data_IF_018828124106
#
_entry.id   IF_018828124106
#
_cell.length_a   1.000
_cell.length_b   1.000
_cell.length_c   1.000
_cell.angle_alpha   90.00
_cell.angle_beta   90.00
_cell.angle_gamma   90.00
#
_symmetry.space_group_name_H-M   'P 1'
#
loop_
_entity.id
_entity.type
_entity.pdbx_description
1 polymer ?
#
# COMPACT_ATOMS: atom_id res chain seq x y z
N UNK A 1 10.92 4.37 -7.78
CA UNK A 1 9.40 4.39 -7.29
C UNK A 1 8.53 3.97 -7.10
N UNK A 2 7.63 3.79 -6.58
CA UNK A 2 6.90 2.76 -5.76
C UNK A 2 5.40 3.77 -6.48
N UNK A 3 4.58 3.39 -7.38
CA UNK A 3 3.07 3.58 -7.27
C UNK A 3 2.14 2.82 -6.72
N UNK A 4 1.33 3.96 -6.03
CA UNK A 4 0.13 3.00 -5.08
C UNK A 4 -0.84 3.19 -5.70
N UNK A 5 -1.64 2.11 -5.34
CA UNK A 5 -3.30 2.23 -6.21
C UNK A 5 -4.05 1.97 -4.56
N UNK A 6 -4.80 2.71 -4.33
CA UNK A 6 -5.64 2.65 -3.30
C UNK A 6 -7.27 2.76 -4.01
N UNK A 7 -8.00 1.16 -3.30
CA UNK A 7 -9.47 0.77 -3.83
C UNK A 7 -10.34 0.64 -2.60
N UNK A 8 -11.13 1.09 -3.24
CA UNK A 8 -12.31 1.35 -1.87
C UNK A 8 -13.55 0.37 -2.48
N UNK A 9 -14.04 -0.68 -1.11
CA UNK A 9 -15.13 -1.33 -1.96
C UNK A 9 -16.16 -1.18 -2.00
N UNK A 10 -17.23 -1.58 -2.58
CA UNK A 10 -18.54 -1.50 -2.50
C UNK A 10 -19.02 -2.58 -1.27
N UNK A 11 -19.97 -2.06 -0.33
CA UNK A 11 -20.37 -3.42 1.13
C UNK A 11 -20.77 -4.07 0.43
N UNK A 12 -21.07 -4.64 -1.49
CA UNK A 12 -22.15 -5.35 -1.91
C UNK A 12 -21.25 -6.09 -2.64
N UNK A 13 -19.87 -6.26 -2.67
CA UNK A 13 -18.86 -6.60 -4.07
C UNK A 13 -18.74 -8.00 -3.40
N UNK A 14 -19.23 -9.11 -3.95
CA UNK A 14 -18.52 -10.50 -3.71
C UNK A 14 -17.36 -10.65 -3.77
N UNK A 15 -16.83 -11.44 -2.57
CA UNK A 15 -15.03 -11.81 -2.83
C UNK A 15 -14.76 -12.33 -3.96
N UNK A 16 -15.30 -13.05 -4.67
CA UNK A 16 -14.64 -13.53 -5.75
C UNK A 16 -13.93 -12.57 -7.00
N UNK A 17 -15.13 -11.05 -6.68
CA UNK A 17 -14.66 -10.42 -7.49
C UNK A 17 -13.76 -9.28 -6.89
N UNK A 18 -13.25 -9.11 -5.81
CA UNK A 18 -12.63 -8.62 -5.10
C UNK A 18 -11.00 -9.85 -4.89
N UNK A 19 -11.26 -11.03 -5.25
CA UNK A 19 -10.38 -11.92 -5.63
C UNK A 19 -9.56 -11.44 -7.15
N UNK A 20 -10.02 -11.41 -7.80
CA UNK A 20 -9.76 -10.84 -9.66
C UNK A 20 -8.55 -9.79 -9.62
N UNK A 21 -9.14 -8.55 -8.52
CA UNK A 21 -8.01 -7.66 -8.26
C UNK A 21 -6.59 -8.15 -7.63
N UNK A 22 -6.87 -8.97 -7.06
CA UNK A 22 -5.16 -9.80 -6.36
C UNK A 22 -4.40 -10.88 -7.13
N UNK A 23 -5.69 -11.00 -8.32
CA UNK A 23 -4.47 -11.53 -9.47
C UNK A 23 -3.80 -10.61 -10.63
N UNK A 24 -3.52 -10.10 -10.09
CA UNK A 24 -3.05 -8.88 -10.93
C UNK A 24 -1.56 -9.28 -11.96
N UNK A 25 -1.00 -10.60 -11.47
CA UNK A 25 0.18 -11.21 -12.05
C UNK A 25 0.05 -11.63 -13.69
N UNK A 26 -1.73 -11.61 -14.15
CA UNK A 26 -1.54 -11.17 -15.69
C UNK A 26 -1.27 -9.90 -15.88
N UNK A 27 -0.76 -9.13 -15.22
CA UNK A 27 -0.42 -7.40 -15.83
C UNK A 27 0.95 -7.02 -15.77
N UNK A 28 1.75 -8.19 -15.17
CA UNK A 28 3.27 -8.11 -14.54
C UNK A 28 4.06 -7.99 -15.55
N UNK A 29 4.12 -6.64 -16.70
CA UNK A 29 5.52 -6.57 -17.13
C UNK A 29 6.92 -7.28 -16.18
N UNK A 30 7.84 -8.16 -16.67
CA UNK A 30 9.04 -8.18 -15.88
C UNK A 30 9.62 -7.24 -15.42
N UNK A 31 9.13 -6.23 -15.76
CA UNK A 31 9.98 -4.83 -15.52
C UNK A 31 9.16 -4.20 -14.42
N UNK A 32 8.26 -4.50 -13.77
CA UNK A 32 7.36 -4.31 -12.59
C UNK A 32 7.67 -5.30 -11.58
N UNK A 33 7.69 -4.87 -10.54
CA UNK A 33 7.54 -5.78 -8.90
C UNK A 33 6.39 -5.14 -8.15
N UNK A 34 5.04 -6.02 -7.96
CA UNK A 34 4.59 -6.13 -7.42
C UNK A 34 4.72 -6.23 -5.43
N UNK A 35 5.13 -4.87 -5.05
CA UNK A 35 5.79 -5.20 -3.44
C UNK A 35 5.07 -5.20 -2.24
N UNK A 36 3.68 -4.99 -2.46
CA UNK A 36 2.64 -5.41 -1.32
C UNK A 36 1.03 -5.10 -2.36
N UNK A 37 0.21 -5.73 -1.62
CA UNK A 37 -0.76 -6.27 -2.62
C UNK A 37 -1.70 -6.70 -0.84
N UNK A 38 -2.50 -5.53 -0.41
CA UNK A 38 -3.60 -5.20 1.34
C UNK A 38 -4.91 -5.63 0.58
N UNK A 39 -5.38 -6.33 1.78
CA UNK A 39 -6.73 -6.44 1.79
C UNK A 39 -6.79 -5.87 2.92
N UNK A 40 -7.50 -5.19 3.79
CA UNK A 40 -8.28 -4.81 4.76
C UNK A 40 -8.60 -5.77 5.51
N UNK A 41 -8.38 -6.10 7.34
CA UNK A 41 -9.04 -7.33 7.67
C UNK A 41 -9.57 -6.82 8.83
N UNK A 42 -10.87 -7.83 9.22
CA UNK A 42 -11.34 -7.23 9.96
C UNK A 42 -12.22 -6.14 10.31
N UNK A 43 -12.20 -5.14 9.17
CA UNK A 43 -12.40 -3.49 9.10
C UNK A 43 -11.40 -3.05 10.02
N UNK A 44 -10.27 -3.27 10.45
CA UNK A 44 -9.48 -2.43 11.22
C UNK A 44 -9.04 -1.58 10.45
N UNK A 45 -8.89 -0.37 10.92
CA UNK A 45 -8.81 0.91 9.94
C UNK A 45 -10.08 1.68 9.54
N UNK A 46 -9.42 2.92 8.88
CA UNK A 46 -10.61 3.72 8.57
C UNK A 46 -10.47 3.30 6.62
N UNK A 47 -9.30 3.59 5.94
CA UNK A 47 -9.34 3.62 4.59
C UNK A 47 -7.93 3.15 3.88
N UNK A 48 -7.75 2.74 3.33
CA UNK A 48 -8.63 2.12 2.08
C UNK A 48 -8.77 0.56 2.27
N UNK A 49 -9.66 0.07 1.49
CA UNK A 49 -10.36 -1.17 2.03
C UNK A 49 -8.81 -2.23 1.14
N UNK A 50 -8.43 -1.81 0.30
CA UNK A 50 -7.56 -2.39 -0.37
C UNK A 50 -6.05 -1.70 -0.71
N UNK A 51 -4.89 -1.63 -1.04
CA UNK A 51 -4.04 -1.06 -1.78
C UNK A 51 -2.92 -1.84 -2.06
N UNK A 52 -2.28 -1.68 -3.23
CA UNK A 52 -1.56 -2.55 -4.06
C UNK A 52 -0.32 -1.36 -3.90
N UNK A 53 0.67 -1.77 -4.10
CA UNK A 53 2.56 -1.39 -4.61
C UNK A 53 2.53 -1.56 -5.25
N UNK A 54 3.43 -1.17 -6.23
CA UNK A 54 4.27 -1.75 -7.39
C UNK A 54 5.11 -0.93 -7.85
N UNK A 55 6.44 -1.48 -7.73
CA UNK A 55 7.96 -1.06 -7.72
C UNK A 55 8.43 -0.97 -9.36
N UNK A 56 8.47 0.52 -9.54
CA UNK A 56 8.26 0.47 -11.37
C UNK A 56 9.73 1.74 -11.27
N UNK A 57 10.34 1.19 -12.31
CA UNK A 57 11.80 2.04 -12.54
C UNK A 57 11.71 3.34 -12.62
N UNK A 58 10.37 4.21 -12.79
CA UNK A 58 11.05 5.39 -12.84
C UNK A 58 9.17 6.38 -13.08
N UNK A 59 8.93 7.27 -13.93
CA UNK A 59 7.63 8.16 -14.21
C UNK A 59 7.34 7.42 -16.02
N UNK A 60 8.50 7.32 -16.48
CA UNK A 60 8.40 6.72 -17.89
C UNK A 60 7.23 5.71 -18.02
N UNK A 61 7.32 4.94 -16.92
CA UNK A 61 6.55 3.63 -16.94
C UNK A 61 4.97 4.31 -16.80
N UNK A 62 5.01 5.06 -16.46
CA UNK A 62 3.23 5.24 -16.22
C UNK A 62 3.13 6.01 -17.53
N UNK A 63 3.76 6.54 -18.29
CA UNK A 63 3.35 7.15 -20.06
C UNK A 63 3.09 5.61 -20.57
N UNK A 64 4.00 4.19 -20.35
CA UNK A 64 3.84 2.67 -21.21
C UNK A 64 3.12 2.46 -20.92
N UNK A 65 2.05 2.73 -19.45
CA UNK A 65 1.02 1.63 -18.62
C UNK A 65 -0.35 2.56 -19.41
N UNK A 66 -0.07 4.15 -19.38
CA UNK A 66 -1.12 4.85 -19.73
C UNK A 66 -1.44 4.80 -21.97
N UNK A 67 -0.79 4.26 -22.45
CA UNK A 67 -0.66 3.82 -23.56
C UNK A 67 -0.88 2.53 -23.78
N UNK A 68 -0.72 1.62 -22.79
CA UNK A 68 -1.24 -0.12 -22.88
C UNK A 68 -2.66 0.17 -22.67
N UNK A 69 -3.02 1.19 -21.16
CA UNK A 69 -4.74 0.94 -20.98
C UNK A 69 -5.51 1.44 -21.92
N UNK A 70 -5.38 2.91 -22.92
CA UNK A 70 -6.03 3.35 -24.15
C UNK A 70 -6.06 2.30 -24.95
N UNK A 71 -4.85 1.42 -25.13
CA UNK A 71 -5.11 0.33 -26.71
C UNK A 71 -6.50 -0.41 -26.81
N UNK A 72 -6.16 -0.88 -28.05
CA UNK A 72 -7.80 -1.61 -28.41
C UNK A 72 -7.74 -2.88 -27.51
N UNK A 73 -6.03 -3.50 -27.34
CA UNK A 73 -6.20 -4.43 -26.65
C UNK A 73 -6.37 -5.05 -25.17
N UNK A 74 -6.01 -3.25 -24.23
CA UNK A 74 -6.77 -3.42 -23.09
C UNK A 74 -8.34 -2.72 -23.14
N UNK A 75 -8.96 -2.85 -23.93
CA UNK A 75 -10.39 -2.46 -24.29
C UNK A 75 -11.45 -2.98 -23.89
N UNK A 76 -11.19 -4.38 -24.06
CA UNK A 76 -11.50 -5.39 -23.82
C UNK A 76 -12.03 -5.93 -22.19
N UNK A 77 -10.94 -6.12 -21.43
CA UNK A 77 -10.47 -5.77 -19.72
C UNK A 77 -11.17 -5.08 -19.04
N UNK A 78 -11.06 -3.81 -19.66
CA UNK A 78 -11.66 -2.31 -18.86
C UNK A 78 -12.86 -2.74 -19.47
N UNK A 79 -13.80 -3.22 -20.33
CA UNK A 79 -15.72 -3.13 -20.34
C UNK A 79 -15.56 -4.43 -19.81
N UNK A 80 -14.91 -5.64 -19.48
CA UNK A 80 -15.14 -6.77 -18.21
C UNK A 80 -15.11 -6.28 -17.45
N UNK A 81 -13.50 -5.22 -16.73
CA UNK A 81 -13.90 -4.37 -15.10
C UNK A 81 -14.83 -3.35 -15.02
N UNK A 82 -15.49 -3.40 -15.99
CA UNK A 82 -16.74 -1.86 -15.98
C UNK A 82 -18.12 -2.64 -15.57
N UNK A 83 -18.30 -3.97 -16.10
CA UNK A 83 -19.24 -4.26 -15.93
C UNK A 83 -19.28 -5.05 -14.59
N UNK A 84 -18.27 -4.71 -13.66
CA UNK A 84 -17.95 -5.04 -12.13
C UNK A 84 -18.14 -3.37 -11.70
N UNK A 85 -19.44 -3.00 -11.65
CA UNK A 85 -19.01 -1.55 -11.31
C UNK A 85 -18.96 -1.39 -9.60
N UNK A 86 -18.35 -2.34 -8.87
CA UNK A 86 -18.19 -2.55 -7.91
C UNK A 86 -16.41 -2.14 -7.30
N UNK A 87 -15.94 -2.19 -8.28
CA UNK A 87 -14.26 -1.84 -7.97
C UNK A 87 -14.79 -0.15 -7.96
N UNK A 88 -13.77 0.53 -7.40
CA UNK A 88 -13.50 2.10 -7.36
C UNK A 88 -12.24 2.30 -7.01
N UNK A 89 -11.45 2.05 -7.85
CA UNK A 89 -10.06 2.93 -7.84
C UNK A 89 -10.55 4.43 -7.06
N UNK A 90 -10.23 4.77 -5.99
CA UNK A 90 -10.62 6.01 -6.13
C UNK A 90 -9.02 6.91 -6.14
N UNK A 91 -8.02 6.50 -6.47
CA UNK A 91 -6.98 7.34 -6.05
C UNK A 91 -5.57 6.39 -6.36
N UNK A 92 -4.42 6.56 -6.84
CA UNK A 92 -3.25 6.66 -7.05
C UNK A 92 -2.19 7.65 -6.76
N UNK A 93 -1.11 7.09 -6.36
CA UNK A 93 0.25 8.24 -5.74
C UNK A 93 1.34 7.15 -6.04
N UNK A 94 2.41 8.30 -6.21
CA UNK A 94 4.02 8.22 -6.76
C UNK A 94 4.28 8.59 -5.52
N UNK A 95 5.63 7.83 -5.34
CA UNK A 95 6.22 7.76 -4.29
C UNK A 95 7.55 7.40 -4.28
N UNK A 96 8.72 7.97 -3.68
CA UNK A 96 9.96 7.64 -3.19
C UNK A 96 10.21 6.93 -2.10
N UNK A 97 10.86 5.67 -2.04
CA UNK A 97 11.41 4.64 -1.17
C UNK A 97 12.47 5.72 0.15
N UNK A 98 12.16 6.26 1.48
CA UNK A 98 12.64 6.81 1.99
C UNK A 98 13.88 5.79 3.01
N UNK A 99 12.65 4.42 3.10
CA UNK A 99 13.48 3.51 3.67
C UNK A 99 13.22 2.27 2.81
N UNK A 100 14.18 1.42 2.79
CA UNK A 100 13.93 -0.05 2.33
C UNK A 100 14.47 -0.88 2.96
N UNK A 101 12.94 -1.80 3.37
CA UNK A 101 13.83 -2.60 4.58
C UNK A 101 13.49 -4.31 3.75
N UNK A 102 13.13 -5.47 4.42
CA UNK A 102 13.04 -6.62 4.16
C UNK A 102 11.83 -6.80 3.46
N UNK A 103 11.56 -7.75 2.32
CA UNK A 103 10.42 -7.88 1.22
C UNK A 103 9.14 -8.27 2.55
N UNK A 104 8.22 -7.78 2.22
CA UNK A 104 6.69 -7.84 2.77
C UNK A 104 6.88 -9.58 2.85
N UNK A 105 6.33 -10.35 3.92
CA UNK A 105 6.24 -11.52 4.41
C UNK A 105 4.58 -11.58 4.36
N UNK A 106 4.23 -12.21 2.92
CA UNK A 106 3.02 -12.89 2.59
C UNK A 106 2.19 -13.37 3.31
N UNK A 107 2.26 -14.26 4.37
CA UNK A 107 1.83 -14.65 5.61
C UNK A 107 1.16 -13.88 6.53
N UNK A 108 2.52 -12.61 6.80
CA UNK A 108 1.99 -12.03 7.68
C UNK A 108 0.93 -10.77 7.84
N UNK A 109 0.74 -10.58 9.05
CA UNK A 109 -0.30 -9.25 9.53
C UNK A 109 0.45 -8.14 9.23
N UNK A 110 -0.27 -6.80 8.20
CA UNK A 110 0.16 -5.62 7.74
C UNK A 110 -0.20 -4.70 8.45
N UNK A 111 0.36 -3.45 8.90
CA UNK A 111 0.39 -2.58 9.75
C UNK A 111 0.94 -1.13 8.56
N UNK A 112 -0.49 -0.84 8.61
CA UNK A 112 -0.29 0.94 7.29
C UNK A 112 -0.80 1.67 8.28
N UNK A 113 0.37 2.90 8.37
CA UNK A 113 0.48 4.17 9.04
C UNK A 113 0.50 4.80 7.93
N UNK A 114 -0.49 5.70 7.70
CA UNK A 114 -0.88 7.24 6.81
C UNK A 114 -0.37 8.34 7.56
N UNK A 115 -0.05 9.13 6.83
CA UNK A 115 0.37 10.44 7.45
C UNK A 115 0.03 11.65 6.30
N UNK A 116 -0.53 12.88 6.62
CA UNK A 116 -0.50 13.63 6.19
C UNK A 116 1.05 14.04 5.55
N UNK A 117 1.53 15.50 4.43
CA UNK A 117 2.07 16.10 4.15
C UNK A 117 3.21 16.98 5.48
N UNK A 118 4.32 15.99 5.88
CA UNK A 118 5.09 16.13 6.53
C UNK A 118 5.97 17.33 6.19
N UNK A 119 5.70 18.03 6.19
CA UNK A 119 6.21 19.90 5.86
C UNK A 119 7.40 19.67 6.47
N UNK A 120 8.97 19.94 5.34
CA UNK A 120 9.89 20.72 5.95
C UNK A 120 10.49 19.16 7.20
N UNK A 121 10.42 17.40 7.03
CA UNK A 121 10.98 17.13 7.39
C UNK A 121 12.17 16.19 6.20
N UNK A 122 12.93 16.23 6.56
CA UNK A 122 14.30 15.12 5.84
C UNK A 122 13.59 13.96 5.72
N UNK A 123 14.44 12.98 4.11
CA UNK A 123 14.26 11.72 4.54
C UNK A 123 15.16 11.04 5.61
N UNK A 124 15.81 11.78 5.31
CA UNK A 124 17.46 11.31 6.51
C UNK A 124 16.51 11.22 8.46
N UNK A 125 15.73 12.31 8.25
CA UNK A 125 15.28 12.78 10.10
C UNK A 125 14.32 11.15 9.91
N UNK A 126 13.36 11.52 8.35
CA UNK A 126 12.11 10.35 8.74
C UNK A 126 12.73 8.96 8.63
N UNK A 127 13.78 8.60 7.88
CA UNK A 127 14.11 7.09 8.17
C UNK A 127 14.91 6.89 8.87
N UNK A 128 15.51 7.70 9.84
CA UNK A 128 16.16 7.64 11.02
C UNK A 128 14.96 7.52 12.61
N UNK A 129 13.74 8.28 12.30
CA UNK A 129 12.65 7.60 13.30
C UNK A 129 12.11 6.37 13.29
N UNK A 130 11.89 6.07 12.03
CA UNK A 130 10.97 4.79 11.30
C UNK A 130 12.07 3.72 11.83
N UNK A 131 13.80 3.49 11.79
CA UNK A 131 14.60 2.58 11.97
C UNK A 131 15.04 2.32 13.70
N UNK A 132 15.02 3.39 14.22
CA UNK A 132 14.96 3.97 15.76
C UNK A 132 13.46 3.16 16.43
N UNK A 133 12.34 3.62 16.04
CA UNK A 133 10.70 2.45 16.17
C UNK A 133 11.33 1.32 15.77
N UNK A 134 11.42 0.25 14.55
CA UNK A 134 11.81 -0.69 14.61
C UNK A 134 12.71 -1.81 15.46
N UNK A 135 13.89 -1.11 16.02
CA UNK A 135 14.73 -1.37 17.19
C UNK A 135 13.74 -1.65 18.09
N UNK A 136 13.31 -0.46 18.83
CA UNK A 136 11.92 -0.68 19.77
C UNK A 136 11.12 -1.53 20.12
N UNK A 137 10.86 -2.20 18.91
CA UNK A 137 9.53 -3.08 18.87
C UNK A 137 10.43 -4.32 17.30
N UNK A 138 10.95 -5.25 18.41
CA UNK A 138 11.64 -6.07 17.70
C UNK A 138 10.69 -7.25 16.70
N UNK A 139 9.58 -7.20 17.49
CA UNK A 139 8.10 -8.44 16.94
C UNK A 139 7.86 -7.45 15.63
N UNK A 140 7.67 -6.30 15.46
CA UNK A 140 7.57 -5.42 13.89
C UNK A 140 8.79 -5.29 12.90
N UNK A 141 8.57 -5.64 12.00
CA UNK A 141 9.10 -5.64 10.66
C UNK A 141 9.11 -4.63 9.90
N UNK A 142 9.82 -3.53 9.92
CA UNK A 142 9.57 -2.22 8.87
C UNK A 142 10.15 -2.64 7.64
N UNK A 143 9.05 -2.64 6.82
CA UNK A 143 9.45 -2.97 5.04
C UNK A 143 9.71 -1.92 4.07
N UNK A 144 8.73 -0.72 4.55
CA UNK A 144 9.17 0.24 3.72
C UNK A 144 8.86 1.62 4.08
N UNK A 145 9.40 2.91 4.24
CA UNK A 145 8.52 4.33 4.09
C UNK A 145 8.96 4.68 3.18
N UNK A 146 8.17 4.92 2.59
CA UNK A 146 7.75 6.26 1.28
C UNK A 146 7.14 7.70 1.80
N UNK A 147 7.54 8.09 0.57
CA UNK A 147 6.98 9.66 0.45
C UNK A 147 6.74 10.21 -1.09
N UNK A 148 5.49 10.67 -0.83
CA UNK A 148 4.52 11.38 -2.17
C UNK A 148 5.84 12.21 -2.57
N UNK A 149 5.72 12.13 -4.26
CA UNK A 149 6.31 12.10 -5.14
C UNK A 149 5.70 14.09 -5.67
N UNK A 150 6.52 15.18 -5.00
CA UNK A 150 5.58 16.07 -5.19
C UNK A 150 4.31 16.34 -4.66
N UNK A 151 3.13 16.74 -5.82
CA UNK A 151 2.28 16.46 -5.67
C UNK A 151 1.21 15.57 -6.42
N UNK A 152 1.85 14.90 -6.80
CA UNK A 152 1.40 13.50 -7.77
C UNK A 152 0.56 12.38 -7.07
N UNK A 153 -1.31 12.88 -6.93
CA UNK A 153 -1.63 12.22 -5.68
C UNK A 153 -2.02 12.70 -4.79
N UNK A 154 -3.28 12.09 -4.15
CA UNK A 154 -3.97 12.74 -2.85
C UNK A 154 -2.78 12.65 -1.58
N UNK A 155 -3.58 12.48 -0.29
CA UNK A 155 -3.03 11.94 0.55
C UNK A 155 -3.09 10.42 0.95
N UNK A 156 -2.40 10.25 1.24
CA UNK A 156 -1.47 10.33 2.38
C UNK A 156 -0.19 10.77 1.64
N UNK A 157 0.66 12.29 2.47
CA UNK A 157 1.66 12.31 1.94
C UNK A 157 3.06 11.60 2.41
N UNK A 158 2.76 10.61 3.65
CA UNK A 158 3.43 9.55 3.67
C UNK A 158 3.25 8.02 4.47
N UNK A 159 3.87 6.91 4.06
CA UNK A 159 3.06 5.89 4.25
C UNK A 159 4.72 5.14 5.03
N UNK A 160 4.34 4.51 5.70
CA UNK A 160 5.22 2.70 6.36
C UNK A 160 3.94 1.92 6.31
N UNK A 161 4.87 0.76 5.99
CA UNK A 161 4.53 -0.38 6.34
C UNK A 161 5.46 -1.41 7.19
N UNK A 162 4.75 -1.73 8.09
CA UNK A 162 5.15 -3.08 8.48
C UNK A 162 4.98 -4.21 8.68
N UNK A 163 5.05 -5.46 9.11
CA UNK A 163 5.02 -6.60 9.10
C UNK A 163 5.11 -6.97 10.70
N UNK A 164 4.01 -8.14 11.18
CA UNK A 164 3.75 -8.64 12.17
C UNK A 164 3.68 -10.17 11.90
N UNK A 165 4.11 -11.30 12.59
CA UNK A 165 3.70 -12.39 12.49
C UNK A 165 1.83 -12.67 13.26
N UNK A 166 1.37 -12.08 14.33
CA UNK A 166 0.08 -12.57 14.76
C UNK A 166 -0.33 -10.85 15.23
N UNK A 167 -1.77 -10.76 15.70
CA UNK A 167 -2.11 -9.44 16.17
C UNK A 167 -1.58 -9.85 17.70
N UNK A 168 -1.51 -10.64 18.37
CA UNK A 168 -0.56 -10.45 19.86
C UNK A 168 0.57 -9.96 18.85
N UNK A 169 1.23 -9.72 18.78
CA UNK A 169 2.48 -9.46 17.64
C UNK A 169 2.81 -7.43 17.56
N UNK A 170 1.51 -7.38 17.18
CA UNK A 170 1.18 -6.23 16.87
C UNK A 170 0.54 -5.34 18.62
N UNK A 171 -0.47 -5.96 19.05
CA UNK A 171 -0.93 -5.38 19.89
C UNK A 171 -0.01 -4.45 20.77
N UNK A 172 1.01 -4.60 21.62
CA UNK A 172 1.89 -3.48 22.15
C UNK A 172 2.67 -2.79 21.38
N UNK A 173 2.47 -2.82 20.34
CA UNK A 173 3.36 -1.94 18.88
C UNK A 173 1.93 -0.69 18.97
N UNK A 174 0.89 -0.94 18.42
CA UNK A 174 -0.59 -0.81 18.25
C UNK A 174 -0.86 0.60 19.79
N UNK A 175 -0.54 0.17 20.80
CA UNK A 175 -0.43 0.13 22.01
C UNK A 175 0.21 1.59 22.67
N UNK A 176 1.14 2.25 21.71
CA UNK A 176 1.94 3.24 22.38
C UNK A 176 1.52 4.37 21.84
N UNK A 177 1.15 4.91 22.98
CA UNK A 177 0.93 6.51 22.38
C UNK A 177 1.79 7.25 21.39
N UNK A 178 0.94 7.45 20.81
CA UNK A 178 1.62 8.68 19.61
C UNK A 178 1.64 9.95 19.63
N UNK A 179 0.80 10.01 21.12
CA UNK A 179 0.42 11.58 21.00
C UNK A 179 2.09 13.07 20.92
N UNK A 180 2.48 12.75 21.68
CA UNK A 180 3.65 13.34 21.48
C UNK A 180 5.20 13.12 20.21
N UNK A 181 4.79 11.84 19.37
CA UNK A 181 5.65 11.69 18.12
C UNK A 181 5.29 12.59 17.29
N UNK A 182 6.14 13.18 16.80
CA UNK A 182 5.75 14.15 16.04
C UNK A 182 5.68 13.19 14.53
N UNK A 183 5.01 12.78 14.55
CA UNK A 183 5.46 11.67 12.96
C UNK A 183 4.04 10.78 13.56
N UNK A 184 3.01 11.47 14.36
CA UNK A 184 2.18 10.62 14.56
C UNK A 184 1.02 10.14 13.10
N UNK A 185 0.33 9.39 12.54
CA UNK A 185 -0.28 8.96 11.59
C UNK A 185 -1.37 9.90 12.10
N UNK A 186 -2.30 10.47 10.79
CA UNK A 186 -3.07 10.48 10.47
C UNK A 186 -4.71 9.18 10.47
N UNK A 187 -4.14 8.57 10.04
CA UNK A 187 -4.52 6.80 9.59
C UNK A 187 -3.69 5.53 10.10
N UNK A 188 -4.75 4.53 10.63
CA UNK A 188 -3.83 3.34 10.48
C UNK A 188 -4.63 2.51 9.67
N UNK A 189 -4.33 1.73 9.08
CA UNK A 189 -5.01 0.49 8.37
C UNK A 189 -3.78 -1.37 8.96
N UNK A 190 -5.15 -2.04 9.44
CA UNK A 190 -4.75 -3.62 9.06
C UNK A 190 -5.02 -4.29 8.46
N UNK A 191 -4.21 -5.31 7.64
CA UNK A 191 -3.83 -6.08 6.22
C UNK A 191 -3.86 -7.33 6.84
N UNK A 192 -3.99 -7.97 5.41
CA UNK A 192 -3.27 -9.05 5.29
C UNK A 192 -3.00 -8.86 3.52
N UNK A 193 -2.07 -10.12 3.23
CA UNK A 193 -1.53 -10.17 1.97
C UNK A 193 -2.75 -10.55 0.73
N UNK A 194 -3.20 -10.17 -0.06
CA UNK A 194 -4.20 -10.18 -0.79
C UNK A 194 -3.58 -10.99 -2.18
N UNK A 195 -4.08 -11.99 -2.47
CA UNK A 195 -4.10 -12.82 -3.53
C UNK A 195 -4.06 -14.09 -4.09
N UNK A 196 -3.95 -15.10 -4.39
CA UNK A 196 -4.31 -16.16 -4.69
C UNK A 196 -3.84 -17.52 -3.64
N UNK A 197 -2.58 -17.20 -3.27
CA UNK A 197 -2.40 -18.24 -2.69
C UNK A 197 -2.66 -18.12 -0.98
N UNK A 198 -3.82 -17.06 -0.26
CA UNK A 198 -4.35 -16.76 0.75
C UNK A 198 -5.48 -17.54 0.70
N UNK A 199 -6.04 -18.22 -0.45
CA UNK A 199 -7.20 -18.75 -0.34
C UNK A 199 -7.29 -20.26 -0.76
#
# INVERSE_FOLDING_TARGET
>A
MIYAEYIERDRFMPLEIFRHLGDQSAWTDPEDTLVGSFGRTMRLGRLPAYVAFWKCKGMKRLDEWEEHFNSPAAAHDHAERATHKAIHLQYAGCYDEVVEGPAVDRGGLHYIEYFGALAKITDAVLGAHFQARAQRHPAATLNFVLRRIGQLGPDPGHLAVWTFASYEALEPFARVSLDDDPFRPTDVGVYRWFGKEIL
#
